data_IF_579823212438
#
_entry.id   IF_579823212438
#
_cell.length_a   1.000
_cell.length_b   1.000
_cell.length_c   1.000
_cell.angle_alpha   90.00
_cell.angle_beta   90.00
_cell.angle_gamma   90.00
#
_symmetry.space_group_name_H-M   'P 1'
#
loop_
_entity.id
_entity.type
_entity.pdbx_description
1 polymer ?
#
# COMPACT_ATOMS: atom_id res chain seq x y z
N UNK A 1 5.56 -6.85 6.54
CA UNK A 1 6.33 -6.81 6.34
C UNK A 1 6.40 -5.59 4.82
N UNK A 2 7.56 -5.41 4.78
CA UNK A 2 7.48 -4.27 2.99
C UNK A 2 9.01 -3.57 3.15
N UNK A 3 9.20 -2.81 1.97
CA UNK A 3 10.53 -1.74 1.76
C UNK A 3 9.89 -0.82 1.42
N UNK A 4 8.66 -0.59 1.34
CA UNK A 4 7.72 0.59 0.98
C UNK A 4 8.11 0.52 -0.41
N UNK A 5 8.99 1.93 -0.96
CA UNK A 5 9.20 2.08 -2.31
C UNK A 5 10.66 1.51 -2.93
N UNK A 6 10.99 0.76 -2.16
CA UNK A 6 12.79 0.39 -2.53
C UNK A 6 12.44 -0.71 -3.43
N UNK A 7 13.58 -0.79 -4.21
CA UNK A 7 14.14 -1.78 -5.28
C UNK A 7 13.96 -3.43 -4.33
N UNK A 8 13.50 -4.49 -5.41
CA UNK A 8 13.05 -5.70 -5.09
C UNK A 8 13.49 -6.40 -4.01
N UNK A 9 14.97 -6.44 -3.93
CA UNK A 9 16.35 -6.79 -2.81
C UNK A 9 15.93 -6.34 -1.85
N UNK A 10 15.13 -5.24 -1.65
CA UNK A 10 14.98 -4.92 -0.04
C UNK A 10 13.52 -5.32 0.74
N UNK A 11 13.85 -5.44 2.04
CA UNK A 11 12.31 -5.50 2.57
C UNK A 11 13.04 -5.09 4.38
N UNK A 12 11.54 -5.12 4.81
CA UNK A 12 11.92 -4.44 6.30
C UNK A 12 10.38 -4.45 7.35
N UNK A 13 10.31 -3.92 7.76
CA UNK A 13 9.58 -4.22 9.48
C UNK A 13 8.97 -2.71 9.19
N UNK A 14 7.83 -2.35 9.72
CA UNK A 14 6.75 -1.56 9.90
C UNK A 14 6.20 -1.56 11.10
N UNK A 15 6.48 -1.57 11.88
CA UNK A 15 5.96 -2.24 13.96
C UNK A 15 5.05 -0.96 14.11
N UNK A 16 3.72 -1.52 14.87
CA UNK A 16 3.29 -0.86 15.80
C UNK A 16 3.12 -1.44 16.79
N UNK A 17 3.75 -1.28 18.04
CA UNK A 17 2.69 -1.93 19.80
C UNK A 17 2.40 -0.81 20.59
N UNK A 18 1.23 -1.21 21.37
CA UNK A 18 0.48 -0.68 21.81
C UNK A 18 -0.29 0.53 21.29
N UNK A 19 -0.75 0.22 19.92
CA UNK A 19 -1.04 1.63 19.19
C UNK A 19 0.24 2.68 18.72
N UNK A 20 1.05 2.57 19.31
CA UNK A 20 2.43 3.40 18.93
C UNK A 20 2.85 2.94 17.90
N UNK A 21 3.69 3.43 16.43
CA UNK A 21 4.78 3.45 15.53
C UNK A 21 5.87 3.40 16.51
N UNK A 22 6.66 2.41 16.49
CA UNK A 22 8.34 2.43 16.93
C UNK A 22 9.30 3.60 16.23
N UNK A 23 9.74 3.88 16.90
CA UNK A 23 10.82 5.02 16.68
C UNK A 23 12.42 4.63 16.92
N UNK A 24 13.30 5.72 16.50
CA UNK A 24 14.50 5.19 16.57
C UNK A 24 15.25 4.82 17.99
N UNK A 25 14.57 5.23 19.41
CA UNK A 25 15.33 4.88 20.16
C UNK A 25 14.42 3.25 20.64
N UNK A 26 13.38 3.31 20.25
CA UNK A 26 12.28 2.11 20.31
C UNK A 26 13.32 1.30 19.73
N UNK A 27 13.62 1.55 18.24
CA UNK A 27 14.37 0.46 17.40
C UNK A 27 15.37 -0.21 17.58
N UNK A 28 16.13 0.46 18.43
CA UNK A 28 17.69 0.53 18.97
C UNK A 28 17.32 -0.25 19.93
N UNK A 29 16.51 -0.11 21.01
CA UNK A 29 15.79 -1.10 22.23
C UNK A 29 15.86 -2.50 21.44
N UNK A 30 14.92 -2.43 20.55
CA UNK A 30 14.83 -4.35 20.24
C UNK A 30 16.13 -4.37 19.73
N UNK A 31 17.17 -4.16 18.94
CA UNK A 31 18.50 -4.20 18.56
C UNK A 31 19.04 -5.09 19.70
N UNK A 32 19.10 -3.97 20.42
CA UNK A 32 19.88 -4.18 21.94
C UNK A 32 19.06 -5.66 22.79
N UNK A 33 17.98 -5.92 22.85
CA UNK A 33 17.71 -6.92 23.35
C UNK A 33 18.16 -7.87 22.46
N UNK A 34 18.06 -8.26 21.09
CA UNK A 34 18.06 -9.39 20.53
C UNK A 34 20.00 -9.46 20.75
N UNK A 35 20.54 -8.94 20.50
CA UNK A 35 22.06 -8.60 21.01
C UNK A 35 22.47 -9.47 22.03
N UNK A 36 21.89 -9.07 23.20
CA UNK A 36 21.87 -9.48 24.78
C UNK A 36 21.44 -10.49 24.91
N UNK A 37 20.92 -11.17 23.77
CA UNK A 37 19.89 -12.77 23.60
C UNK A 37 18.96 -12.99 24.83
N UNK A 38 18.31 -11.57 25.26
CA UNK A 38 16.74 -11.12 25.95
C UNK A 38 16.03 -11.15 25.40
N UNK A 39 15.63 -12.65 25.09
CA UNK A 39 14.12 -12.89 23.92
C UNK A 39 13.33 -14.07 24.88
N UNK A 40 12.94 -13.58 25.75
CA UNK A 40 12.36 -14.01 26.74
C UNK A 40 10.60 -13.99 27.00
N UNK A 41 10.16 -15.36 26.36
CA UNK A 41 8.92 -15.46 25.97
C UNK A 41 7.95 -16.49 27.07
N UNK A 42 7.42 -16.54 28.36
CA UNK A 42 6.46 -17.32 28.74
C UNK A 42 6.01 -18.34 28.36
N UNK A 43 5.79 -18.29 27.34
CA UNK A 43 4.59 -19.21 26.91
C UNK A 43 4.79 -19.03 25.32
N UNK A 44 4.16 -20.15 24.50
CA UNK A 44 4.12 -19.99 23.28
C UNK A 44 2.64 -19.58 22.75
N UNK A 45 3.03 -18.34 21.83
CA UNK A 45 2.00 -17.86 20.78
C UNK A 45 0.84 -18.70 19.97
N UNK A 46 -0.12 -18.32 19.59
CA UNK A 46 -1.00 -18.80 18.74
C UNK A 46 -0.85 -17.98 17.34
N UNK A 47 -1.19 -18.81 15.99
CA UNK A 47 -1.07 -18.17 15.64
C UNK A 47 -2.58 -18.54 14.44
N UNK A 48 -3.20 -17.55 14.40
CA UNK A 48 -4.41 -17.11 13.51
C UNK A 48 -4.40 -16.67 12.25
N UNK A 49 -5.65 -17.28 11.29
CA UNK A 49 -5.88 -16.17 9.65
C UNK A 49 -7.20 -15.71 9.52
N UNK A 50 -7.19 -14.26 9.35
CA UNK A 50 -8.26 -13.84 9.28
C UNK A 50 -7.99 -12.82 8.14
N UNK A 51 -9.28 -12.70 7.26
CA UNK A 51 -9.43 -11.85 6.09
C UNK A 51 -10.12 -10.32 6.69
N UNK A 52 -8.98 -9.77 6.62
CA UNK A 52 -9.30 -8.27 7.15
C UNK A 52 -9.90 -7.49 5.98
N UNK A 53 -9.94 -7.54 5.03
CA UNK A 53 -10.14 -7.06 3.53
C UNK A 53 -11.66 -6.72 3.67
N UNK A 54 -12.45 -7.28 4.01
CA UNK A 54 -14.31 -7.07 3.62
C UNK A 54 -14.05 -5.94 4.92
N UNK A 55 -13.56 -5.73 6.15
CA UNK A 55 -14.19 -5.35 7.31
C UNK A 55 -13.40 -3.78 6.45
N UNK A 56 -12.35 -3.73 6.24
CA UNK A 56 -11.47 -2.35 5.71
C UNK A 56 -12.19 -1.41 4.36
N UNK A 57 -12.65 -2.42 3.65
CA UNK A 57 -13.93 -2.07 2.29
C UNK A 57 -14.61 -1.62 3.12
N UNK A 58 -15.58 -1.56 3.89
CA UNK A 58 -16.92 -1.88 4.47
C UNK A 58 -17.10 -0.53 5.32
N UNK A 59 -15.76 0.02 6.15
CA UNK A 59 -15.17 0.56 7.08
C UNK A 59 -15.37 2.05 6.51
N UNK A 60 -14.46 1.89 4.92
CA UNK A 60 -14.39 3.47 4.13
C UNK A 60 -15.81 3.73 3.50
N UNK A 61 -16.68 2.83 2.90
CA UNK A 61 -17.74 2.96 1.86
C UNK A 61 -19.19 3.47 2.68
N UNK A 62 -18.79 2.91 3.69
CA UNK A 62 -19.78 3.36 4.82
C UNK A 62 -20.35 4.85 5.27
N UNK A 63 -19.01 5.70 5.13
CA UNK A 63 -18.69 6.91 5.63
C UNK A 63 -18.45 7.86 4.26
N UNK A 64 -17.53 7.24 3.39
CA UNK A 64 -17.40 8.37 2.54
C UNK A 64 -18.41 8.31 1.05
N UNK A 65 -19.00 9.49 0.71
CA UNK A 65 -20.65 9.00 -0.04
C UNK A 65 -19.70 10.30 -1.00
N UNK A 66 -19.71 9.99 -2.70
CA UNK A 66 -19.19 10.68 -3.43
C UNK A 66 -20.44 11.30 -4.11
N UNK A 67 -20.38 12.64 -4.56
CA UNK A 67 -21.64 13.33 -5.04
C UNK A 67 -21.98 12.76 -6.29
N UNK A 68 -20.92 12.50 -7.19
CA UNK A 68 -21.19 11.87 -8.42
C UNK A 68 -20.15 10.72 -8.82
N UNK A 69 -19.92 9.85 -9.52
CA UNK A 69 -19.08 9.50 -10.39
C UNK A 69 -18.16 9.97 -11.13
N UNK A 70 -16.51 9.60 -10.24
CA UNK A 70 -15.63 10.13 -11.14
C UNK A 70 -14.93 9.03 -12.24
N UNK A 71 -14.42 8.93 -13.19
CA UNK A 71 -13.57 8.54 -13.92
C UNK A 71 -12.38 9.09 -13.57
N UNK A 72 -11.63 7.76 -12.99
CA UNK A 72 -9.68 7.64 -12.08
C UNK A 72 -9.13 6.77 -13.23
N UNK A 73 -7.67 7.22 -13.68
CA UNK A 73 -6.83 6.14 -13.74
C UNK A 73 -5.89 5.96 -12.79
N UNK A 74 -6.06 4.71 -11.70
CA UNK A 74 -4.63 4.17 -10.89
C UNK A 74 -3.85 3.62 -11.66
N UNK A 75 -2.62 4.28 -10.98
CA UNK A 75 -1.31 3.20 -11.41
C UNK A 75 -0.90 3.05 -9.62
N UNK A 76 -0.89 1.38 -9.93
CA UNK A 76 -0.13 1.09 -8.55
C UNK A 76 1.38 0.48 -8.46
N UNK A 77 2.29 0.93 -9.84
CA UNK A 77 3.20 0.39 -9.99
C UNK A 77 3.84 -0.81 -9.86
N UNK A 78 2.94 -1.90 -9.70
CA UNK A 78 3.15 -3.84 -9.55
C UNK A 78 3.37 -3.43 -8.05
N UNK A 79 2.83 -2.90 -7.00
CA UNK A 79 2.63 -2.79 -5.68
C UNK A 79 1.65 -3.18 -5.16
N UNK A 80 1.21 -3.43 -3.94
CA UNK A 80 0.21 -4.71 -2.93
C UNK A 80 -0.93 -3.44 -3.66
N UNK A 81 -0.78 -2.11 -3.30
CA UNK A 81 -2.63 -0.92 -3.56
C UNK A 81 -3.06 -1.71 -4.98
N UNK A 82 -2.52 -2.35 -5.93
CA UNK A 82 -3.24 -2.63 -7.04
C UNK A 82 -4.00 -3.81 -6.72
N UNK A 83 -4.07 -4.55 -5.49
CA UNK A 83 -5.62 -5.43 -5.13
C UNK A 83 -6.71 -4.50 -4.41
N UNK A 84 -6.50 -3.92 -4.22
CA UNK A 84 -7.44 -2.67 -3.01
C UNK A 84 -7.70 -1.07 -3.24
N UNK A 85 -6.88 -0.66 -4.28
CA UNK A 85 -6.92 0.60 -4.59
C UNK A 85 -8.08 1.00 -5.61
N UNK A 86 -7.97 0.16 -6.51
CA UNK A 86 -9.30 -0.44 -8.02
C UNK A 86 -10.55 -0.96 -7.43
N UNK A 87 -10.54 -1.83 -6.49
CA UNK A 87 -11.24 -2.01 -5.86
C UNK A 87 -12.03 -1.41 -4.79
N UNK A 88 -11.85 -0.61 -3.92
CA UNK A 88 -12.32 0.16 -3.04
C UNK A 88 -13.03 1.64 -4.12
N UNK A 89 -12.10 2.08 -4.96
CA UNK A 89 -12.90 3.10 -5.94
C UNK A 89 -14.03 2.73 -6.73
N UNK A 90 -14.11 1.43 -7.09
CA UNK A 90 -15.33 0.73 -7.73
C UNK A 90 -16.08 1.01 -7.03
N UNK A 91 -16.37 0.55 -5.72
CA UNK A 91 -16.81 0.56 -4.84
C UNK A 91 -17.84 1.68 -3.74
N UNK A 92 -16.81 3.03 -4.23
CA UNK A 92 -17.27 3.86 -4.06
C UNK A 92 -18.01 4.71 -4.93
N UNK A 93 -18.41 4.06 -6.23
CA UNK A 93 -18.91 4.47 -7.45
C UNK A 93 -18.25 4.95 -8.67
N UNK A 94 -16.88 5.13 -8.61
CA UNK A 94 -15.83 5.34 -9.58
C UNK A 94 -15.83 4.38 -10.73
N UNK A 95 -15.37 4.70 -12.10
CA UNK A 95 -14.97 3.97 -12.86
C UNK A 95 -13.61 4.05 -13.09
N UNK A 96 -13.01 3.06 -13.35
CA UNK A 96 -11.45 3.02 -12.82
C UNK A 96 -10.84 2.44 -13.98
N UNK A 97 -10.04 2.74 -14.73
CA UNK A 97 -8.68 2.45 -15.40
C UNK A 97 -7.65 2.22 -14.57
N UNK A 98 -7.20 1.18 -14.68
CA UNK A 98 -5.75 0.33 -14.21
C UNK A 98 -4.79 0.57 -15.15
N UNK A 99 -3.62 1.21 -14.61
CA UNK A 99 -2.23 0.72 -15.11
C UNK A 99 -1.66 0.39 -13.94
N UNK A 100 -0.91 -0.99 -14.03
CA UNK A 100 -0.16 -1.93 -13.60
C UNK A 100 -0.37 -2.24 -11.95
N UNK A 101 -1.33 -2.51 -12.32
CA UNK A 101 -2.48 -3.23 -10.90
C UNK A 101 -2.24 -4.72 -10.93
N UNK A 102 -1.83 -5.24 -11.80
CA UNK A 102 -1.14 -6.76 -11.34
C UNK A 102 0.07 -6.77 -10.73
N UNK A 103 0.64 -7.07 -9.30
CA UNK A 103 1.31 -7.59 -8.45
C UNK A 103 2.48 -8.22 -9.12
N UNK A 104 3.54 -7.56 -9.04
CA UNK A 104 5.02 -8.32 -9.67
C UNK A 104 5.77 -7.64 -8.63
N UNK A 105 6.47 -8.13 -7.69
CA UNK A 105 7.54 -7.45 -6.87
C UNK A 105 9.01 -7.42 -7.87
N UNK A 106 9.05 -7.55 -9.42
CA UNK A 106 10.02 -6.96 -9.90
C UNK A 106 9.64 -5.61 -10.43
N UNK A 107 8.58 -5.22 -10.36
CA UNK A 107 8.73 -3.83 -10.98
C UNK A 107 8.68 -3.03 -12.56
N UNK A 108 8.49 -4.49 -13.23
CA UNK A 108 8.25 -4.67 -14.74
C UNK A 108 8.67 -3.47 -15.16
N UNK A 109 7.43 -2.50 -15.06
CA UNK A 109 7.10 -0.69 -16.05
C UNK A 109 7.94 0.46 -15.21
N UNK A 110 7.67 0.68 -13.86
CA UNK A 110 8.63 2.18 -13.42
C UNK A 110 8.90 1.57 -12.03
N UNK A 111 9.73 2.09 -11.38
CA UNK A 111 9.76 2.17 -9.65
C UNK A 111 8.32 2.60 -9.13
N UNK A 112 7.95 1.99 -7.81
CA UNK A 112 7.05 2.42 -7.28
C UNK A 112 7.25 3.77 -6.32
N UNK A 113 7.70 4.60 -6.85
CA UNK A 113 7.63 5.68 -6.21
C UNK A 113 7.21 7.18 -6.55
N UNK A 114 6.18 7.27 -6.37
CA UNK A 114 4.94 8.64 -7.48
C UNK A 114 5.76 10.21 -6.63
N UNK A 115 6.66 10.06 -5.80
CA UNK A 115 7.05 11.35 -5.60
C UNK A 115 8.00 11.66 -6.79
N UNK A 116 8.39 10.76 -7.65
CA UNK A 116 9.63 11.03 -8.48
C UNK A 116 8.63 11.15 -10.19
N UNK A 117 8.49 12.55 -10.65
CA UNK A 117 7.66 12.81 -11.55
C UNK A 117 8.39 11.75 -12.82
N UNK A 118 9.13 11.72 -13.00
CA UNK A 118 9.45 10.32 -14.25
C UNK A 118 8.50 9.10 -14.17
N UNK A 119 8.55 8.72 -12.92
CA UNK A 119 7.34 7.30 -12.31
C UNK A 119 5.89 7.72 -13.03
N UNK A 120 5.68 9.01 -13.06
CA UNK A 120 4.01 9.50 -13.77
C UNK A 120 3.86 9.65 -14.66
N UNK A 121 4.99 9.41 -15.78
CA UNK A 121 4.17 9.83 -17.25
C UNK A 121 3.20 9.16 -17.92
N UNK A 122 3.16 7.78 -17.55
CA UNK A 122 2.18 6.74 -18.35
C UNK A 122 0.92 7.28 -17.46
N UNK A 123 0.49 7.24 -16.19
CA UNK A 123 -0.63 7.87 -15.83
C UNK A 123 -0.84 9.26 -16.24
N UNK A 124 -0.15 10.49 -16.38
CA UNK A 124 -0.78 11.58 -16.89
C UNK A 124 -0.88 10.96 -18.52
N UNK A 125 -0.67 10.54 -19.28
CA UNK A 125 -1.08 10.14 -20.83
C UNK A 125 -1.93 9.72 -20.33
N UNK A 126 -2.12 8.33 -19.52
CA UNK A 126 -3.71 7.64 -19.40
C UNK A 126 -4.69 8.77 -19.21
N UNK A 127 -4.51 9.76 -18.20
CA UNK A 127 -5.39 10.59 -17.99
C UNK A 127 -6.30 11.11 -19.10
N UNK A 128 -5.01 12.01 -19.85
CA UNK A 128 -6.29 12.33 -21.04
C UNK A 128 -6.52 11.81 -21.91
N UNK A 129 -5.69 10.34 -22.09
CA UNK A 129 -6.07 9.85 -23.50
C UNK A 129 -7.69 9.01 -23.31
N UNK A 130 -7.94 8.78 -21.79
CA UNK A 130 -9.01 8.22 -21.54
C UNK A 130 -10.68 9.58 -20.63
N UNK A 131 -9.61 10.85 -21.14
CA UNK A 131 -10.36 11.55 -20.66
C UNK A 131 -10.75 11.82 -19.09
N UNK A 132 -10.38 11.29 -17.64
CA UNK A 132 -10.13 11.28 -16.76
C UNK A 132 -10.10 12.23 -15.78
N UNK A 133 -11.46 12.31 -15.04
CA UNK A 133 -11.32 13.83 -14.27
C UNK A 133 -9.74 13.70 -13.22
N UNK A 134 -9.47 12.44 -12.50
CA UNK A 134 -8.16 12.65 -11.70
C UNK A 134 -6.99 11.00 -12.05
N UNK A 135 -5.90 11.64 -11.22
CA UNK A 135 -4.65 10.22 -12.03
C UNK A 135 -4.32 10.16 -10.09
N UNK A 136 -4.56 8.79 -9.92
CA UNK A 136 -4.04 8.33 -8.52
C UNK A 136 -2.20 7.49 -8.28
N UNK A 137 -1.38 7.82 -8.47
CA UNK A 137 -0.96 6.62 -8.18
C UNK A 137 -0.19 6.77 -6.90
N UNK A 138 -0.14 4.84 -6.48
CA UNK A 138 0.49 4.78 -5.54
C UNK A 138 1.57 4.25 -4.96
N UNK A 139 2.11 3.63 -4.03
CA UNK A 139 3.80 3.54 -3.78
C UNK A 139 3.74 1.47 -3.44
N UNK A 140 5.06 1.11 -3.33
CA UNK A 140 4.99 -0.17 -3.48
C UNK A 140 3.62 -1.00 -2.21
N UNK A 141 3.54 -0.36 -1.16
CA UNK A 141 3.10 -0.65 -0.12
C UNK A 141 1.62 0.35 0.17
N UNK A 142 1.39 1.16 -0.43
CA UNK A 142 -0.28 2.12 -0.55
C UNK A 142 0.07 3.29 -0.19
#
# INVERSE_FOLDING_TARGET
MTASHNPPEYNGFKTVLDGFTLGQTTIQALRQRIVEQRLYADRRGKVRSHDVVPAYLARITRDVKLLRPFKLVVDAANGVAGILGPRLLRQLGCEVVELYCEIDGRFPHHSPDPSQPENLHDLITAVREHQADLGIAFDGDG
#
